data_IF_171304838725
#
_entry.id   IF_171304838725
#
_cell.length_a   1.000
_cell.length_b   1.000
_cell.length_c   1.000
_cell.angle_alpha   90.00
_cell.angle_beta   90.00
_cell.angle_gamma   90.00
#
_symmetry.space_group_name_H-M   'P 1'
#
loop_
_entity.id
_entity.type
_entity.pdbx_description
1 polymer ?
#
# COMPACT_ATOMS: atom_id res chain seq x y z
N UNK A 1 3.08 -7.61 8.46
CA UNK A 1 4.23 -6.98 7.75
C UNK A 1 5.62 -7.43 8.29
N UNK A 2 5.65 -6.64 9.73
CA UNK A 2 6.64 -6.60 9.91
C UNK A 2 7.57 -7.71 10.05
N UNK A 3 7.70 -9.29 10.56
CA UNK A 3 8.05 -10.14 10.25
C UNK A 3 8.65 -10.53 8.69
N UNK A 4 7.99 -10.68 8.02
CA UNK A 4 8.52 -10.43 6.77
C UNK A 4 9.76 -9.39 6.53
N UNK A 5 9.15 -8.10 6.75
CA UNK A 5 10.70 -7.25 6.38
C UNK A 5 11.33 -7.24 7.07
N UNK A 6 11.09 -7.50 8.36
CA UNK A 6 12.40 -8.01 9.65
C UNK A 6 13.35 -9.21 9.18
N UNK A 7 13.05 -9.88 8.77
CA UNK A 7 13.28 -11.25 7.95
C UNK A 7 14.22 -10.68 6.86
N UNK A 8 13.57 -9.96 5.87
CA UNK A 8 14.46 -9.47 4.52
C UNK A 8 15.68 -8.74 5.30
N UNK A 9 15.37 -7.69 6.17
CA UNK A 9 16.29 -6.57 7.01
C UNK A 9 17.75 -7.82 7.14
N UNK A 10 17.60 -8.29 8.22
CA UNK A 10 18.42 -9.33 8.09
C UNK A 10 19.39 -10.36 7.46
N UNK A 11 18.56 -10.53 6.16
CA UNK A 11 18.84 -11.28 5.19
C UNK A 11 20.30 -10.38 4.47
N UNK A 12 19.51 -8.97 4.04
CA UNK A 12 20.15 -8.37 3.51
C UNK A 12 21.68 -7.78 4.26
N UNK A 13 21.36 -7.66 5.74
CA UNK A 13 22.47 -7.18 6.43
C UNK A 13 23.87 -8.09 6.01
N UNK A 14 23.10 -9.91 6.27
CA UNK A 14 24.04 -10.42 6.16
C UNK A 14 25.16 -10.41 5.06
N UNK A 15 24.79 -9.92 3.77
CA UNK A 15 25.34 -9.71 2.87
C UNK A 15 26.10 -8.30 2.64
N UNK A 16 25.55 -7.30 3.06
CA UNK A 16 25.60 -5.71 2.81
C UNK A 16 25.04 -5.24 3.85
N UNK A 17 26.24 -4.51 4.75
CA UNK A 17 25.97 -3.65 5.60
C UNK A 17 25.27 -2.30 5.75
N UNK A 18 25.43 -1.60 4.57
CA UNK A 18 24.75 -0.97 3.85
C UNK A 18 23.92 -1.00 3.15
N UNK A 19 23.39 -1.99 3.08
CA UNK A 19 21.78 -2.14 2.33
C UNK A 19 20.77 -1.35 2.46
N UNK A 20 20.15 -1.31 1.17
CA UNK A 20 18.77 0.01 1.30
C UNK A 20 17.76 -0.69 0.62
N UNK A 21 16.74 -0.94 1.86
CA UNK A 21 15.69 -1.48 0.91
C UNK A 21 14.32 -0.85 0.72
N UNK A 22 14.23 -0.93 -0.60
CA UNK A 22 12.74 -0.51 -1.07
C UNK A 22 11.54 -1.76 -0.76
N UNK A 23 10.73 -1.35 0.22
CA UNK A 23 9.63 -2.23 1.12
C UNK A 23 8.18 -1.42 0.30
N UNK A 24 7.73 -2.62 -0.69
CA UNK A 24 6.08 -1.82 -1.61
C UNK A 24 5.67 -3.42 -1.38
N UNK A 25 4.43 -2.95 -1.43
CA UNK A 25 3.00 -4.16 -1.67
C UNK A 25 3.38 -4.41 -3.28
N UNK A 26 3.07 -5.93 -3.58
CA UNK A 26 2.96 -6.38 -5.09
C UNK A 26 1.55 -5.98 -6.40
N UNK A 27 0.44 -6.08 -5.32
CA UNK A 27 -0.68 -5.62 -5.56
C UNK A 27 -1.39 -3.84 -6.10
N UNK A 28 -0.48 -3.24 -5.25
CA UNK A 28 -1.69 -1.53 -6.00
C UNK A 28 -0.71 -1.25 -8.01
N UNK A 29 -1.58 -0.13 -7.92
CA UNK A 29 -1.14 0.58 -9.06
C UNK A 29 -0.48 1.43 -8.91
N UNK A 30 0.60 1.43 -9.14
CA UNK A 30 1.31 2.85 -9.45
C UNK A 30 2.13 3.11 -11.13
N UNK A 31 1.89 4.36 -11.21
CA UNK A 31 1.46 5.22 -12.81
C UNK A 31 2.07 6.55 -12.73
N UNK A 32 2.74 7.26 -13.81
CA UNK A 32 3.45 6.72 -14.64
C UNK A 32 4.72 5.90 -13.67
N UNK A 33 5.18 4.79 -13.83
CA UNK A 33 6.57 4.36 -13.74
C UNK A 33 7.97 5.08 -13.35
N UNK A 34 8.38 5.91 -14.60
CA UNK A 34 9.27 7.12 -14.50
C UNK A 34 9.57 8.02 -13.06
N UNK A 35 7.88 8.37 -12.99
CA UNK A 35 7.69 9.50 -11.86
C UNK A 35 7.86 8.53 -10.79
N UNK A 36 7.32 7.49 -10.57
CA UNK A 36 7.78 6.54 -9.15
C UNK A 36 9.19 5.96 -9.38
N UNK A 37 9.95 5.94 -10.09
CA UNK A 37 11.56 6.00 -10.08
C UNK A 37 12.56 6.90 -9.85
N UNK A 38 11.77 8.24 -9.83
CA UNK A 38 12.75 9.38 -9.54
C UNK A 38 12.18 9.35 -8.00
N UNK A 39 10.69 9.42 -7.67
CA UNK A 39 10.46 9.43 -6.20
C UNK A 39 11.37 8.22 -5.25
N UNK A 40 11.36 7.20 -6.15
CA UNK A 40 12.74 6.46 -4.93
C UNK A 40 13.46 6.81 -5.19
N UNK A 41 14.58 7.42 -5.78
CA UNK A 41 15.83 7.93 -5.77
C UNK A 41 15.83 9.09 -4.89
N UNK A 42 15.07 10.09 -5.21
CA UNK A 42 14.98 11.11 -3.94
C UNK A 42 15.03 10.61 -2.53
N UNK A 43 13.79 9.15 -2.11
CA UNK A 43 13.83 8.83 -1.09
C UNK A 43 15.18 8.33 -0.51
N UNK A 44 15.69 7.60 -1.60
CA UNK A 44 16.82 7.06 -1.05
C UNK A 44 18.14 8.08 -0.67
N UNK A 45 18.24 9.45 -1.76
CA UNK A 45 18.88 10.50 -0.88
C UNK A 45 18.88 11.23 0.19
N UNK A 46 17.35 11.17 0.29
CA UNK A 46 17.13 11.51 1.89
C UNK A 46 17.43 10.65 2.38
N UNK A 47 17.67 9.28 3.13
CA UNK A 47 17.99 8.10 3.77
C UNK A 47 19.79 8.25 3.79
N UNK A 48 20.53 8.57 2.17
CA UNK A 48 22.19 8.74 2.20
C UNK A 48 22.63 10.14 3.34
N UNK A 49 21.69 11.23 3.55
CA UNK A 49 22.03 12.29 4.24
C UNK A 49 22.14 11.78 5.44
N UNK A 50 21.22 11.21 5.88
CA UNK A 50 20.51 10.44 7.04
C UNK A 50 19.96 9.16 7.25
N UNK A 51 20.92 8.48 7.68
CA UNK A 51 20.92 6.83 7.64
C UNK A 51 19.73 6.27 8.45
N UNK A 52 19.28 7.03 9.58
CA UNK A 52 18.28 7.25 10.65
C UNK A 52 17.22 7.28 10.15
N UNK A 53 16.63 7.61 8.78
CA UNK A 53 15.32 8.03 8.81
C UNK A 53 14.67 7.06 7.63
N UNK A 54 13.44 7.11 8.38
CA UNK A 54 12.10 6.42 7.61
C UNK A 54 11.53 6.93 6.53
N UNK A 55 11.69 6.99 5.24
CA UNK A 55 11.07 7.08 4.03
C UNK A 55 9.62 6.56 3.85
N UNK A 56 8.32 7.11 3.78
CA UNK A 56 7.00 6.87 3.36
C UNK A 56 6.77 8.00 1.86
N UNK A 57 5.46 7.26 0.88
CA UNK A 57 5.24 8.08 0.40
C UNK A 57 3.56 8.71 0.33
N UNK A 58 3.79 10.09 0.63
CA UNK A 58 2.36 10.19 0.62
C UNK A 58 1.79 10.93 -0.28
N UNK A 59 0.32 10.22 -0.53
CA UNK A 59 -0.45 10.36 -1.72
C UNK A 59 -1.45 11.72 -1.11
N UNK A 60 -1.35 12.91 -2.23
CA UNK A 60 -2.32 13.32 -1.33
C UNK A 60 -3.67 13.38 -1.33
N UNK A 61 -4.54 13.18 -0.52
CA UNK A 61 -6.15 12.87 -0.23
C UNK A 61 -7.06 13.73 -1.19
N UNK A 62 -7.94 12.87 -2.25
CA UNK A 62 -9.53 13.47 -2.92
C UNK A 62 -10.69 13.15 -2.41
N UNK A 63 -10.66 12.07 -1.33
CA UNK A 63 -11.54 11.81 -0.64
C UNK A 63 -11.46 11.66 0.89
N UNK A 64 -12.28 11.21 1.70
CA UNK A 64 -11.72 10.95 3.36
C UNK A 64 -12.09 9.23 3.29
N UNK A 65 -10.97 8.73 3.56
CA UNK A 65 -10.66 7.25 3.51
C UNK A 65 -10.66 6.68 4.80
N UNK A 66 -11.45 5.90 5.45
CA UNK A 66 -10.94 5.12 6.19
C UNK A 66 -10.35 4.11 6.60
N UNK A 67 -9.87 3.71 4.74
CA UNK A 67 -8.74 2.13 4.97
C UNK A 67 -7.73 2.28 4.91
N UNK A 68 -7.52 3.58 4.88
CA UNK A 68 -6.08 4.15 4.54
C UNK A 68 -5.29 4.91 6.10
N UNK A 69 -4.04 4.56 5.91
CA UNK A 69 -3.38 5.57 7.10
C UNK A 69 -2.88 6.61 6.56
N UNK A 70 -2.85 7.80 7.48
CA UNK A 70 -2.75 9.35 7.47
C UNK A 70 -1.49 9.73 7.76
N UNK A 71 -1.24 10.27 7.29
CA UNK A 71 0.54 10.88 7.71
C UNK A 71 0.27 12.57 7.64
N UNK A 72 0.18 13.06 9.10
CA UNK A 72 0.53 14.61 9.12
C UNK A 72 1.85 14.98 8.63
N UNK A 73 1.86 16.12 7.62
CA UNK A 73 2.85 17.16 7.39
C UNK A 73 3.08 18.17 8.16
N UNK A 74 4.72 17.75 8.48
CA UNK A 74 5.54 18.70 9.67
C UNK A 74 6.15 19.81 8.51
N UNK A 75 7.38 19.81 9.08
CA UNK A 75 8.33 20.76 8.64
C UNK A 75 8.71 20.53 7.41
N UNK A 76 9.29 21.14 6.19
CA UNK A 76 9.62 20.82 5.04
C UNK A 76 11.01 20.68 5.50
N UNK A 77 12.13 19.79 4.32
CA UNK A 77 13.20 18.99 4.41
C UNK A 77 13.86 20.22 3.51
N UNK A 78 14.90 20.15 3.26
CA UNK A 78 15.97 20.75 1.84
C UNK A 78 16.74 19.28 1.57
N UNK A 79 16.49 18.85 0.64
CA UNK A 79 17.55 17.76 0.13
C UNK A 79 18.22 18.45 -0.79
N UNK A 80 19.51 17.84 -0.92
CA UNK A 80 20.33 18.62 -1.73
C UNK A 80 20.10 17.66 -3.36
N UNK A 81 20.39 18.42 -4.52
CA UNK A 81 20.16 17.40 -5.47
C UNK A 81 21.39 16.97 -6.15
N UNK A 82 20.84 15.82 -6.46
CA UNK A 82 21.76 14.88 -6.63
C UNK A 82 22.65 14.96 -7.98
N UNK A 83 22.43 16.34 -8.57
CA UNK A 83 23.19 16.48 -9.62
C UNK A 83 22.79 18.11 -9.95
N UNK A 84 24.17 18.69 -10.26
CA UNK A 84 24.29 20.05 -10.59
C UNK A 84 23.12 21.02 -11.49
N UNK A 85 22.04 20.75 -11.21
CA UNK A 85 21.23 21.67 -12.22
C UNK A 85 22.47 22.21 -13.37
N UNK A 86 21.88 22.22 -14.63
CA UNK A 86 22.37 23.11 -15.76
C UNK A 86 21.70 24.24 -15.30
N UNK A 87 22.86 25.60 -15.63
CA UNK A 87 22.14 26.78 -15.52
C UNK A 87 21.22 27.51 -16.41
N UNK A 88 19.74 27.29 -16.21
CA UNK A 88 18.47 27.92 -17.84
C UNK A 88 17.33 27.41 -17.32
N UNK A 89 16.57 26.54 -16.55
CA UNK A 89 16.03 26.37 -16.51
C UNK A 89 14.75 26.97 -15.37
N UNK A 90 14.38 28.05 -16.11
CA UNK A 90 12.93 29.06 -15.71
C UNK A 90 11.86 27.99 -14.85
N UNK A 91 11.88 28.86 -13.81
CA UNK A 91 11.11 28.40 -12.52
C UNK A 91 9.62 28.28 -12.92
N UNK A 92 9.00 26.74 -13.17
CA UNK A 92 7.96 26.18 -12.93
C UNK A 92 8.06 25.50 -11.64
N UNK A 93 6.83 24.63 -11.43
CA UNK A 93 6.52 23.94 -10.18
C UNK A 93 7.10 23.14 -9.25
N UNK A 94 8.30 23.08 -9.64
CA UNK A 94 9.51 22.14 -9.36
C UNK A 94 10.09 23.06 -7.87
N UNK A 95 9.93 24.28 -7.45
CA UNK A 95 10.64 25.04 -6.49
C UNK A 95 9.51 24.82 -5.03
N UNK A 96 8.77 24.15 -4.93
CA UNK A 96 8.20 23.60 -3.72
C UNK A 96 8.58 22.49 -3.04
N UNK A 97 8.54 22.31 -1.62
CA UNK A 97 9.20 21.33 -1.13
C UNK A 97 8.40 20.24 -1.43
N UNK A 98 8.77 19.08 -1.51
CA UNK A 98 8.49 17.40 -1.44
C UNK A 98 8.46 16.61 -0.21
N UNK A 99 9.84 16.95 0.72
CA UNK A 99 10.31 16.14 1.55
C UNK A 99 9.29 16.77 2.60
N UNK A 100 9.30 16.12 3.98
CA UNK A 100 8.65 16.83 4.67
C UNK A 100 9.29 16.10 6.09
N UNK A 101 9.51 16.08 7.15
CA UNK A 101 9.21 15.29 8.87
C UNK A 101 7.79 14.96 8.29
N UNK A 102 7.27 13.78 8.84
CA UNK A 102 6.19 13.35 9.61
C UNK A 102 6.12 13.98 11.15
N UNK A 103 5.06 14.82 10.71
CA UNK A 103 4.58 15.14 12.60
C UNK A 103 3.65 13.97 13.36
N UNK A 104 2.53 12.99 12.54
CA UNK A 104 2.30 12.39 13.32
C UNK A 104 1.70 10.99 11.92
N UNK A 105 1.65 9.84 12.45
CA UNK A 105 0.99 9.04 11.60
C UNK A 105 -0.05 8.20 12.45
N UNK A 106 -1.20 7.97 11.38
CA UNK A 106 -2.91 7.40 12.43
C UNK A 106 -2.88 6.76 11.13
N UNK A 107 -3.27 5.12 11.39
CA UNK A 107 -3.78 3.95 10.76
C UNK A 107 -5.27 3.92 10.46
N UNK A 108 -5.67 4.07 9.69
CA UNK A 108 -7.30 3.98 10.05
C UNK A 108 -8.50 4.38 10.68
N UNK A 109 -8.32 5.90 10.51
CA UNK A 109 -8.99 6.87 11.12
C UNK A 109 -10.57 6.83 11.21
N UNK A 110 -11.44 6.96 11.87
CA UNK A 110 -13.06 6.89 11.62
C UNK A 110 -13.09 7.96 10.29
N UNK A 111 -14.45 8.01 9.65
CA UNK A 111 -15.04 8.45 8.40
C UNK A 111 -14.91 10.02 9.09
N UNK A 112 -15.57 10.48 10.22
CA UNK A 112 -15.16 11.65 10.59
C UNK A 112 -14.05 12.60 10.69
N UNK A 113 -13.31 11.82 11.14
CA UNK A 113 -11.48 11.97 11.58
C UNK A 113 -10.92 12.20 10.29
N UNK A 114 -11.53 10.97 9.32
CA UNK A 114 -10.53 11.59 7.65
C UNK A 114 -11.08 12.61 7.13
N UNK A 115 -12.37 13.45 7.01
CA UNK A 115 -13.16 14.11 6.53
C UNK A 115 -12.47 15.10 7.25
N UNK A 116 -11.94 15.92 8.45
CA UNK A 116 -10.98 16.78 9.17
C UNK A 116 -9.83 16.61 8.49
N UNK A 117 -9.17 15.24 8.25
CA UNK A 117 -7.68 15.21 7.46
C UNK A 117 -7.79 16.17 6.20
N UNK A 118 -9.00 15.65 5.24
CA UNK A 118 -9.17 16.30 4.12
C UNK A 118 -9.39 18.06 4.12
N UNK A 119 -9.97 18.34 5.11
CA UNK A 119 -10.37 19.71 5.19
C UNK A 119 -8.80 20.80 5.62
N UNK A 120 -8.17 19.88 6.67
CA UNK A 120 -7.17 20.55 6.89
C UNK A 120 -5.96 20.52 5.61
N UNK A 121 -6.38 19.47 4.66
CA UNK A 121 -5.13 20.26 3.79
C UNK A 121 -3.82 19.60 4.28
N UNK A 122 -3.20 19.51 5.24
CA UNK A 122 -2.08 18.92 5.68
C UNK A 122 -1.78 17.62 5.61
N UNK A 123 -2.59 17.09 5.30
CA UNK A 123 -2.44 15.38 5.51
C UNK A 123 -2.22 14.63 3.88
N UNK A 124 -1.60 13.02 4.11
CA UNK A 124 -1.16 12.19 3.46
C UNK A 124 -1.50 11.40 3.22
N UNK A 125 -2.39 10.26 2.53
CA UNK A 125 -2.73 8.55 2.75
C UNK A 125 -1.06 8.42 2.51
N UNK A 126 -0.74 7.34 3.80
CA UNK A 126 0.56 6.69 3.41
C UNK A 126 0.30 5.78 2.21
N UNK A 127 1.60 5.79 1.24
CA UNK A 127 0.93 4.58 0.07
C UNK A 127 1.36 3.00 0.34
N UNK A 128 2.06 3.00 1.89
CA UNK A 128 2.29 1.59 2.08
C UNK A 128 3.75 1.49 1.41
N UNK A 129 4.55 2.05 1.07
CA UNK A 129 5.72 2.02 0.44
C UNK A 129 6.86 2.56 1.38
N UNK A 130 8.28 1.56 1.68
CA UNK A 130 9.09 2.34 2.40
C UNK A 130 10.19 2.12 1.96
N UNK A 131 11.09 3.43 2.41
CA UNK A 131 12.49 3.30 2.12
C UNK A 131 13.62 3.46 3.23
N UNK A 132 14.13 2.97 3.55
CA UNK A 132 15.30 2.78 4.97
C UNK A 132 16.43 1.95 4.64
N UNK A 133 17.14 2.21 5.49
CA UNK A 133 18.94 1.34 5.73
C UNK A 133 18.04 -0.20 6.17
N UNK A 134 18.62 -1.16 5.58
CA UNK A 134 18.29 -2.01 6.39
C UNK A 134 18.60 -2.72 7.68
N UNK A 135 19.44 -2.14 8.34
CA UNK A 135 19.90 -1.34 9.98
C UNK A 135 18.87 -0.44 10.45
N UNK A 136 18.71 0.28 10.34
CA UNK A 136 17.70 1.27 10.44
C UNK A 136 16.66 0.22 11.28
N UNK A 137 15.90 -0.01 10.03
CA UNK A 137 14.80 -0.98 10.19
C UNK A 137 14.53 -2.33 11.59
N UNK A 138 15.87 -2.75 11.12
CA UNK A 138 16.17 -3.85 12.16
C UNK A 138 16.37 -3.53 13.79
N UNK A 139 17.28 -2.48 13.55
CA UNK A 139 17.41 -1.68 14.76
C UNK A 139 16.30 -1.47 15.52
N UNK A 140 15.25 -0.57 14.71
CA UNK A 140 13.80 -0.44 15.34
C UNK A 140 13.10 -1.38 15.99
N UNK A 141 12.85 -2.58 14.94
CA UNK A 141 12.22 -3.61 15.42
C UNK A 141 12.67 -4.23 16.70
N UNK A 142 14.18 -4.51 17.17
CA UNK A 142 14.41 -5.22 17.76
C UNK A 142 14.16 -3.89 19.23
N UNK A 143 14.22 -2.87 19.28
CA UNK A 143 13.78 -1.64 19.96
C UNK A 143 12.49 -2.02 20.13
N UNK A 144 11.13 -1.82 19.51
CA UNK A 144 10.30 -1.52 19.63
C UNK A 144 9.29 -2.61 19.63
N UNK A 145 9.57 -3.64 19.08
CA UNK A 145 8.92 -4.74 18.82
C UNK A 145 10.35 -6.53 19.21
N UNK A 146 10.46 -6.24 20.36
CA UNK A 146 11.38 -7.50 21.07
C UNK A 146 10.37 -8.75 20.10
N UNK A 147 9.45 -9.11 20.44
CA UNK A 147 8.19 -10.43 19.79
C UNK A 147 8.61 -10.71 18.11
N UNK A 148 8.37 -9.81 17.54
CA UNK A 148 9.50 -9.88 16.73
C UNK A 148 10.71 -10.43 15.99
N UNK A 149 11.62 -9.32 16.78
CA UNK A 149 13.09 -9.20 16.45
C UNK A 149 13.25 -10.79 17.24
N UNK A 150 13.25 -10.90 18.33
CA UNK A 150 14.01 -12.56 19.02
C UNK A 150 13.57 -13.82 18.08
N UNK A 151 12.91 -13.74 17.80
CA UNK A 151 12.33 -15.32 16.77
C UNK A 151 13.22 -15.03 15.01
N UNK A 152 13.33 -13.77 15.10
CA UNK A 152 13.75 -13.67 13.50
C UNK A 152 15.33 -13.60 14.07
N UNK A 153 16.27 -13.23 14.86
CA UNK A 153 17.38 -13.28 15.48
C UNK A 153 17.43 -14.87 15.00
N UNK A 154 17.11 -15.66 16.18
CA UNK A 154 17.21 -17.13 15.89
C UNK A 154 17.06 -17.88 14.76
N UNK A 155 16.37 -17.59 13.35
CA UNK A 155 16.66 -17.84 12.65
C UNK A 155 17.95 -17.81 11.72
N UNK A 156 17.90 -16.29 11.49
CA UNK A 156 19.28 -15.67 11.29
C UNK A 156 20.72 -16.88 11.90
N UNK A 157 21.07 -16.87 12.89
CA UNK A 157 21.57 -17.51 13.54
C UNK A 157 22.04 -18.91 13.37
N UNK A 158 20.79 -19.72 13.05
CA UNK A 158 20.50 -21.01 12.16
C UNK A 158 20.55 -21.00 10.54
N UNK A 159 21.04 -20.32 10.30
CA UNK A 159 21.22 -20.27 8.31
C UNK A 159 22.27 -21.19 8.14
N UNK A 160 22.88 -21.74 8.67
CA UNK A 160 23.80 -22.57 8.15
C UNK A 160 23.55 -24.21 8.77
N UNK A 161 22.48 -24.15 9.97
CA UNK A 161 21.87 -25.78 10.06
C UNK A 161 21.42 -26.85 9.19
N UNK A 162 21.81 -28.11 8.68
CA UNK A 162 20.78 -28.77 8.16
C UNK A 162 19.55 -28.82 8.23
N UNK A 163 18.96 -28.49 9.93
CA UNK A 163 17.91 -28.35 9.99
C UNK A 163 17.11 -27.06 9.85
N UNK A 164 18.02 -26.08 9.19
CA UNK A 164 17.24 -24.78 8.50
C UNK A 164 15.69 -24.24 8.18
N UNK A 165 15.08 -25.34 7.15
CA UNK A 165 13.84 -25.54 7.05
C UNK A 165 12.99 -25.51 8.07
N UNK A 166 12.75 -26.57 9.09
CA UNK A 166 12.38 -26.73 10.36
C UNK A 166 12.44 -25.18 11.40
N UNK A 167 14.14 -24.83 11.63
CA UNK A 167 13.72 -23.65 12.49
C UNK A 167 13.29 -23.15 11.89
N UNK A 168 13.28 -22.07 10.49
CA UNK A 168 12.62 -20.96 10.03
C UNK A 168 11.30 -21.27 9.97
N UNK A 169 10.04 -22.66 9.90
CA UNK A 169 9.08 -22.59 10.15
C UNK A 169 8.69 -21.92 11.18
N UNK A 170 9.28 -23.16 12.13
CA UNK A 170 8.73 -23.19 13.97
C UNK A 170 9.30 -21.49 14.70
N UNK A 171 10.46 -20.99 14.39
CA UNK A 171 10.83 -19.44 14.76
C UNK A 171 10.03 -18.65 14.40
N UNK A 172 9.69 -18.42 12.47
CA UNK A 172 9.20 -17.54 12.19
C UNK A 172 7.02 -17.46 12.60
N UNK A 173 6.79 -18.67 13.22
CA UNK A 173 5.36 -18.92 13.70
C UNK A 173 5.42 -18.40 14.97
N UNK A 174 6.26 -18.65 15.64
CA UNK A 174 5.86 -17.28 16.86
C UNK A 174 6.70 -15.85 16.65
N UNK A 175 6.73 -15.58 15.56
CA UNK A 175 6.98 -13.98 15.72
C UNK A 175 5.46 -13.57 15.83
N UNK A 176 4.87 -12.36 16.39
CA UNK A 176 3.53 -11.59 16.42
C UNK A 176 3.63 -10.87 15.16
N UNK A 177 1.94 -11.35 14.67
CA UNK A 177 1.78 -10.56 13.66
C UNK A 177 1.15 -9.19 13.55
N UNK A 178 1.81 -8.59 13.42
CA UNK A 178 1.74 -7.34 13.03
C UNK A 178 2.49 -6.61 12.19
N UNK A 179 1.84 -5.29 12.00
CA UNK A 179 2.23 -4.33 10.53
C UNK A 179 3.56 -3.89 11.01
N UNK A 180 3.93 -3.46 9.69
CA UNK A 180 5.25 -2.24 10.36
C UNK A 180 4.39 -0.91 10.81
N UNK A 181 3.84 -0.43 10.35
CA UNK A 181 2.88 0.71 10.46
C UNK A 181 2.95 0.59 12.34
N UNK A 182 2.64 -0.04 12.66
CA UNK A 182 2.07 -0.43 14.24
C UNK A 182 3.23 -0.44 14.93
N UNK A 183 4.22 -1.44 14.09
CA UNK A 183 5.51 -1.84 15.04
C UNK A 183 6.47 -1.04 15.21
N UNK A 184 6.57 0.05 14.27
CA UNK A 184 8.00 0.56 14.28
C UNK A 184 7.04 2.33 13.58
N UNK A 185 6.22 2.52 12.26
CA UNK A 185 5.86 4.04 12.06
C UNK A 185 5.55 4.79 12.90
N UNK A 186 4.80 3.83 13.53
CA UNK A 186 3.42 5.05 14.36
C UNK A 186 4.78 5.26 16.10
N UNK A 187 5.73 4.46 16.28
CA UNK A 187 6.65 4.83 17.05
C UNK A 187 8.27 5.62 17.22
N UNK A 188 8.39 5.31 16.30
CA UNK A 188 9.47 5.95 15.18
C UNK A 188 9.85 7.42 15.28
N UNK A 189 10.66 8.33 15.59
CA UNK A 189 10.58 9.64 15.76
C UNK A 189 11.20 10.45 14.69
N UNK A 190 11.98 9.73 13.03
CA UNK A 190 12.58 10.45 12.24
C UNK A 190 11.80 9.48 11.07
N UNK A 191 10.50 9.74 10.74
CA UNK A 191 10.10 9.53 9.92
C UNK A 191 9.72 10.65 8.71
N UNK A 192 10.25 10.25 7.50
CA UNK A 192 10.02 11.40 6.65
C UNK A 192 8.91 11.23 5.49
N UNK A 193 8.13 11.82 5.27
CA UNK A 193 7.66 12.06 3.66
C UNK A 193 7.45 12.30 2.54
N UNK A 194 7.86 11.81 1.77
CA UNK A 194 8.28 12.09 -0.25
C UNK A 194 6.55 12.92 -0.58
N UNK A 195 5.76 13.74 -1.12
CA UNK A 195 5.01 13.55 -1.58
C UNK A 195 4.99 13.31 -2.87
N UNK A 196 4.03 12.52 -3.45
CA UNK A 196 4.40 11.32 -4.26
C UNK A 196 4.00 12.18 -5.86
N UNK A 197 4.85 12.00 -6.65
CA UNK A 197 4.11 12.53 -8.14
C UNK A 197 3.43 11.47 -9.17
N UNK A 198 3.60 10.10 -8.37
CA UNK A 198 3.07 8.84 -9.56
C UNK A 198 1.33 9.23 -8.97
N UNK A 199 0.40 8.47 -9.47
CA UNK A 199 -0.65 7.97 -9.33
C UNK A 199 -0.64 6.94 -8.60
N UNK A 200 -1.32 6.76 -7.38
CA UNK A 200 -1.53 4.94 -6.38
C UNK A 200 -3.00 4.90 -6.31
N UNK A 201 -2.98 3.38 -6.29
CA UNK A 201 -4.22 3.09 -5.91
C UNK A 201 -4.27 1.74 -5.33
N UNK A 202 -4.41 1.50 -4.14
CA UNK A 202 -4.48 -0.18 -3.96
C UNK A 202 -5.14 -0.94 -3.69
N UNK A 203 -5.78 -0.22 -4.77
CA UNK A 203 -7.04 -1.80 -5.55
C UNK A 203 -7.60 -2.35 -4.12
N UNK A 204 -7.80 -2.07 -3.50
CA UNK A 204 -8.29 -2.79 -1.90
C UNK A 204 -9.74 -3.16 -2.03
N UNK A 205 -10.63 -2.49 -3.15
CA UNK A 205 -12.16 -2.82 -3.38
C UNK A 205 -12.77 -2.59 -4.51
N UNK A 206 -13.78 -3.43 -4.72
CA UNK A 206 -14.36 -3.11 -6.16
C UNK A 206 -14.46 -1.95 -6.68
N UNK A 207 -14.42 -0.84 -5.99
CA UNK A 207 -14.96 0.48 -6.49
C UNK A 207 -13.60 0.90 -6.89
N UNK A 208 -12.58 0.21 -6.82
CA UNK A 208 -11.30 0.62 -7.22
C UNK A 208 -11.25 0.49 -8.73
N UNK A 209 -12.01 -0.22 -9.42
CA UNK A 209 -12.64 -0.06 -10.82
C UNK A 209 -12.96 0.90 -11.52
N UNK A 210 -13.54 1.70 -10.70
CA UNK A 210 -14.44 2.97 -11.04
C UNK A 210 -13.02 4.26 -11.21
N UNK A 211 -11.46 4.23 -10.70
CA UNK A 211 -10.27 4.82 -10.02
C UNK A 211 -9.82 4.26 -12.27
N UNK A 212 -9.50 3.22 -11.72
CA UNK A 212 -8.76 2.74 -13.06
C UNK A 212 -8.91 2.37 -14.09
N UNK A 213 -10.58 2.20 -14.43
CA UNK A 213 -10.95 1.99 -16.23
C UNK A 213 -11.73 3.23 -16.00
N UNK A 214 -11.86 3.40 -17.98
CA UNK A 214 -12.37 4.19 -18.24
C UNK A 214 -14.41 3.84 -18.11
N UNK A 215 -15.00 5.03 -17.75
CA UNK A 215 -16.62 4.48 -17.42
C UNK A 215 -17.50 5.31 -18.91
N UNK A 216 -18.45 4.22 -18.81
CA UNK A 216 -19.19 4.74 -20.36
C UNK A 216 -20.16 6.19 -19.89
N UNK A 217 -21.26 6.17 -20.62
CA UNK A 217 -22.08 7.58 -20.67
C UNK A 217 -22.61 7.58 -19.69
N UNK A 218 -23.03 6.42 -19.43
CA UNK A 218 -24.10 5.89 -17.65
C UNK A 218 -23.42 5.62 -16.71
N UNK A 219 -22.15 6.29 -16.68
CA UNK A 219 -20.97 5.86 -15.43
C UNK A 219 -20.66 4.26 -15.21
N UNK A 220 -21.29 3.25 -15.92
CA UNK A 220 -20.57 1.74 -16.19
C UNK A 220 -19.19 1.48 -16.17
N UNK A 221 -18.98 0.90 -15.55
CA UNK A 221 -16.95 0.51 -15.47
C UNK A 221 -17.47 -1.39 -15.69
N UNK A 222 -16.42 -1.52 -16.92
CA UNK A 222 -16.52 -3.25 -17.60
C UNK A 222 -15.25 -3.48 -18.31
N UNK A 223 -14.96 -4.23 -17.82
CA UNK A 223 -14.16 -5.27 -18.46
C UNK A 223 -14.62 -6.20 -19.10
N UNK A 224 -15.86 -6.48 -19.02
CA UNK A 224 -15.98 -7.76 -20.10
C UNK A 224 -16.02 -7.79 -21.36
N UNK A 225 -15.28 -8.48 -22.18
CA UNK A 225 -15.21 -8.07 -23.33
C UNK A 225 -16.77 -8.17 -24.41
N UNK A 226 -17.74 -9.17 -23.85
CA UNK A 226 -19.35 -9.03 -23.97
C UNK A 226 -20.30 -8.34 -23.07
N UNK A 227 -20.22 -7.60 -23.55
CA UNK A 227 -21.57 -6.63 -21.92
C UNK A 227 -22.55 -6.06 -23.02
N UNK A 228 -23.69 -6.00 -22.56
CA UNK A 228 -24.94 -5.43 -22.98
C UNK A 228 -25.71 -4.86 -21.63
N UNK A 229 -25.83 -3.67 -21.59
CA UNK A 229 -26.29 -2.95 -20.48
C UNK A 229 -27.27 -1.95 -20.65
N UNK A 230 -28.72 -2.23 -20.73
CA UNK A 230 -29.55 -2.00 -20.67
C UNK A 230 -30.47 -0.67 -19.69
N UNK A 231 -30.73 0.25 -19.87
CA UNK A 231 -31.62 1.10 -18.57
C UNK A 231 -30.27 0.63 -17.15
N UNK A 232 -29.16 0.78 -17.09
CA UNK A 232 -27.99 0.35 -16.63
C UNK A 232 -27.39 1.51 -16.28
N UNK A 233 -27.27 1.65 -15.03
CA UNK A 233 -26.01 3.16 -14.43
C UNK A 233 -25.18 2.79 -13.35
N UNK A 234 -24.03 3.60 -13.46
CA UNK A 234 -23.24 3.37 -12.02
C UNK A 234 -22.98 1.79 -11.86
N UNK A 235 -22.90 0.92 -12.96
CA UNK A 235 -22.56 -0.52 -12.39
C UNK A 235 -21.11 -0.79 -12.55
N UNK A 236 -20.43 -1.91 -11.87
CA UNK A 236 -19.27 -2.17 -12.15
C UNK A 236 -18.96 -3.45 -13.09
N UNK A 237 -18.71 -4.13 -13.72
CA UNK A 237 -19.03 -5.16 -14.20
C UNK A 237 -17.63 -6.27 -14.35
N UNK A 238 -17.22 -7.19 -14.16
CA UNK A 238 -15.91 -7.86 -14.33
C UNK A 238 -16.44 -8.80 -14.74
N UNK A 239 -16.19 -9.34 -16.16
CA UNK A 239 -15.74 -10.80 -16.32
C UNK A 239 -14.41 -11.17 -17.32
N UNK A 240 -13.56 -11.79 -17.14
CA UNK A 240 -12.59 -11.91 -17.84
C UNK A 240 -12.82 -13.21 -19.29
N UNK A 241 -14.15 -13.86 -18.89
CA UNK A 241 -13.78 -15.40 -20.29
C UNK A 241 -14.33 -14.46 -21.68
N UNK A 242 -14.19 -14.32 -22.44
CA UNK A 242 -14.25 -13.92 -23.64
C UNK A 242 -14.97 -14.11 -24.17
N UNK A 243 -15.73 -15.62 -23.92
CA UNK A 243 -17.18 -16.11 -24.49
C UNK A 243 -18.12 -15.75 -23.97
N UNK A 244 -18.48 -15.32 -22.62
CA UNK A 244 -19.52 -15.21 -21.40
C UNK A 244 -19.86 -13.80 -21.93
N UNK A 245 -21.21 -13.69 -22.13
CA UNK A 245 -22.20 -12.34 -22.09
C UNK A 245 -22.55 -12.26 -20.99
N UNK A 246 -22.19 -11.04 -20.71
CA UNK A 246 -22.77 -10.14 -19.21
C UNK A 246 -24.44 -9.33 -19.77
N UNK A 247 -25.47 -9.35 -19.94
CA UNK A 247 -26.60 -8.58 -20.34
C UNK A 247 -27.23 -8.09 -18.99
N UNK A 248 -27.67 -6.66 -18.83
CA UNK A 248 -28.49 -6.01 -17.28
C UNK A 248 -29.34 -5.77 -18.14
N UNK A 249 -30.67 -5.49 -17.43
CA UNK A 249 -31.73 -4.72 -17.21
C UNK A 249 -32.55 -3.35 -16.27
N UNK A 250 -32.42 -2.31 -16.73
CA UNK A 250 -32.91 -1.64 -15.04
C UNK A 250 -32.06 -1.56 -14.32
N UNK A 251 -31.27 -1.63 -14.32
CA UNK A 251 -30.20 -1.62 -12.48
C UNK A 251 -29.10 -0.82 -12.67
N UNK A 252 -29.31 -0.38 -10.75
CA UNK A 252 -28.16 0.53 -11.04
C UNK A 252 -27.26 0.13 -9.59
N UNK A 253 -26.07 1.06 -9.49
CA UNK A 253 -25.34 0.65 -8.82
C UNK A 253 -24.84 -0.65 -7.90
N UNK A 254 -24.60 -1.61 -8.79
CA UNK A 254 -24.06 -2.62 -9.23
C UNK A 254 -22.63 -2.99 -9.33
N UNK A 255 -22.10 -4.06 -7.91
CA UNK A 255 -20.75 -4.54 -8.37
C UNK A 255 -21.55 -6.41 -8.84
N UNK A 256 -21.06 -6.35 -10.27
CA UNK A 256 -21.48 -8.13 -10.82
C UNK A 256 -20.01 -8.18 -10.98
N UNK A 257 -19.59 -9.61 -10.59
CA UNK A 257 -18.74 -10.63 -11.18
C UNK A 257 -18.50 -11.85 -10.88
N UNK A 258 -17.98 -11.93 -12.18
CA UNK A 258 -18.22 -13.93 -13.37
C UNK A 258 -16.76 -14.23 -13.05
N UNK A 259 -16.86 -15.63 -12.33
CA UNK A 259 -16.02 -16.32 -12.70
C UNK A 259 -16.01 -17.65 -13.18
N UNK A 260 -15.23 -18.28 -13.63
CA UNK A 260 -15.79 -19.23 -14.11
C UNK A 260 -16.71 -20.54 -13.32
N UNK A 261 -16.60 -20.38 -12.04
CA UNK A 261 -17.54 -21.19 -10.95
C UNK A 261 -18.44 -21.03 -9.64
N UNK A 262 -18.70 -19.00 -9.95
CA UNK A 262 -19.43 -18.77 -9.20
C UNK A 262 -19.85 -16.89 -9.47
N UNK A 263 -20.73 -16.12 -9.44
CA UNK A 263 -21.33 -14.77 -9.87
C UNK A 263 -21.45 -14.58 -8.75
N UNK A 264 -20.86 -13.13 -8.40
CA UNK A 264 -21.33 -12.28 -7.22
C UNK A 264 -22.00 -11.38 -8.09
N UNK A 265 -22.94 -10.95 -7.21
CA UNK A 265 -24.16 -9.58 -7.57
C UNK A 265 -24.11 -9.16 -6.07
N UNK A 266 -23.66 -8.09 -5.91
CA UNK A 266 -23.88 -6.97 -4.62
C UNK A 266 -24.09 -5.52 -5.10
N UNK A 267 -24.49 -4.33 -4.02
CA UNK A 267 -25.01 -3.17 -4.50
C UNK A 267 -23.39 -2.33 -4.01
N UNK A 268 -23.24 -1.79 -4.79
CA UNK A 268 -21.65 -0.95 -4.51
C UNK A 268 -21.63 -0.45 -2.86
N UNK A 269 -22.42 0.15 -2.42
CA UNK A 269 -23.04 0.34 -0.78
C UNK A 269 -22.15 -0.44 0.27
N UNK A 270 -22.89 -1.55 -0.14
CA UNK A 270 -22.64 -2.89 0.42
C UNK A 270 -21.25 -3.64 0.49
N UNK A 271 -20.05 -3.17 -0.69
CA UNK A 271 -19.09 -4.28 -1.03
C UNK A 271 -18.45 -4.61 0.48
N UNK A 272 -18.22 -4.14 1.76
CA UNK A 272 -17.51 -4.13 2.74
C UNK A 272 -18.02 -5.71 3.45
N UNK A 273 -19.55 -6.10 2.69
CA UNK A 273 -20.48 -6.77 3.39
C UNK A 273 -19.73 -8.43 2.81
N UNK A 274 -19.54 -8.18 1.68
CA UNK A 274 -19.03 -9.27 0.85
C UNK A 274 -18.65 -10.44 1.60
N UNK A 275 -17.24 -10.23 2.98
CA UNK A 275 -16.50 -10.78 3.65
C UNK A 275 -18.23 -11.96 4.35
N UNK A 276 -18.98 -11.26 4.41
CA UNK A 276 -20.37 -12.27 5.34
C UNK A 276 -20.79 -13.19 4.45
N UNK A 277 -20.68 -13.15 2.87
CA UNK A 277 -20.96 -14.46 1.93
C UNK A 277 -19.82 -15.04 2.45
N UNK A 278 -18.35 -14.85 2.13
CA UNK A 278 -17.31 -15.99 2.55
C UNK A 278 -17.82 -17.03 3.93
N UNK A 279 -18.11 -16.18 4.98
CA UNK A 279 -18.50 -16.47 5.95
C UNK A 279 -19.28 -17.46 6.37
N UNK A 280 -20.66 -17.39 5.37
CA UNK A 280 -21.79 -18.13 4.55
C UNK A 280 -21.44 -19.64 4.14
N UNK A 281 -20.56 -19.34 3.11
CA UNK A 281 -20.11 -20.20 2.24
C UNK A 281 -18.76 -21.27 3.12
N UNK A 282 -18.31 -20.87 3.88
CA UNK A 282 -17.66 -21.39 5.22
C UNK A 282 -18.62 -22.56 6.01
N UNK A 283 -19.53 -21.92 6.40
CA UNK A 283 -20.37 -22.52 7.60
C UNK A 283 -21.46 -23.32 6.52
N UNK A 284 -21.55 -23.48 5.37
CA UNK A 284 -22.10 -24.27 4.48
C UNK A 284 -21.46 -25.14 3.80
N UNK A 285 -20.06 -25.51 3.90
CA UNK A 285 -19.30 -26.75 3.87
C UNK A 285 -18.94 -26.46 1.99
N UNK A 286 -19.00 -25.61 1.50
CA UNK A 286 -18.67 -25.09 -0.11
C UNK A 286 -17.36 -24.49 0.26
N UNK A 287 -16.35 -25.56 0.79
CA UNK A 287 -15.12 -24.39 0.39
C UNK A 287 -14.13 -24.52 -0.87
N UNK A 288 -14.11 -25.52 -1.93
CA UNK A 288 -14.37 -25.01 -3.04
C UNK A 288 -14.32 -23.47 -3.76
N UNK A 289 -15.30 -22.64 -3.24
CA UNK A 289 -15.58 -21.18 -3.19
C UNK A 289 -14.92 -20.10 -2.67
N UNK A 290 -13.98 -20.66 -1.61
CA UNK A 290 -12.99 -19.83 -0.87
C UNK A 290 -12.19 -19.21 -1.09
#
# INVERSE_FOLDING_TARGET
TAPCIGLAALRFLHNDPEAVMVVMPADHVIEPQEAFASDIDLAVQVIEEDPTRLVTFGIVPHYPSPSFGYIERGEALSVAPASPTMPGSSGSMEDRPRVFRAKSFREKPSIQVAEGYLRAGNFYWNAGIFVWKAKTIWDLLKRHQPSVAEPLARILSSSQSPNFPQILESEFSKAEKISIDYAVMEKADNVVVVEAQFRWDDVGSWRSLERLLPADNCGNVSDAERCLLLDTTGCIVRCRDPRHLVATLGVDNLVIVITPDATLVARKDREEDIRKILDKIAESGWREYL
#
